data_IF_216015594469
#
_entry.id   IF_216015594469
#
_cell.length_a   1.000
_cell.length_b   1.000
_cell.length_c   1.000
_cell.angle_alpha   90.00
_cell.angle_beta   90.00
_cell.angle_gamma   90.00
#
_symmetry.space_group_name_H-M   'P 1'
#
loop_
_entity.id
_entity.type
_entity.pdbx_description
1 polymer ?
#
# COMPACT_ATOMS: atom_id res chain seq x y z
N UNK A 1 -12.05 1.45 -10.29
CA UNK A 1 -11.00 1.38 -10.64
C UNK A 1 -10.08 2.78 -11.52
N UNK A 2 -8.83 2.88 -10.61
CA UNK A 2 -8.12 4.00 -11.30
C UNK A 2 -7.32 3.44 -12.40
N UNK A 3 -6.32 4.02 -13.45
CA UNK A 3 -5.77 3.74 -14.23
C UNK A 3 -4.38 3.29 -13.94
N UNK A 4 -3.90 3.53 -12.70
CA UNK A 4 -2.85 3.05 -11.92
C UNK A 4 -2.74 2.08 -11.59
N UNK A 5 -4.25 1.54 -10.88
CA UNK A 5 -3.93 0.68 -10.18
C UNK A 5 -4.58 -0.58 -11.03
N UNK A 6 -5.22 -0.40 -12.14
CA UNK A 6 -5.63 -1.45 -13.55
C UNK A 6 -4.17 -2.08 -13.94
N UNK A 7 -3.26 -0.78 -14.34
CA UNK A 7 -1.87 -1.33 -14.67
C UNK A 7 -0.95 -2.16 -13.69
N UNK A 8 -0.76 -1.83 -13.01
CA UNK A 8 -0.19 -2.75 -11.80
C UNK A 8 -0.84 -4.31 -11.66
N UNK A 9 -2.50 -4.16 -11.39
CA UNK A 9 -2.59 -6.18 -11.46
C UNK A 9 -2.22 -6.40 -12.80
N UNK A 10 -2.65 -5.74 -14.31
CA UNK A 10 -2.22 -6.29 -15.15
C UNK A 10 -0.39 -6.37 -15.76
N UNK A 11 0.49 -5.83 -15.01
CA UNK A 11 1.37 -6.27 -14.57
C UNK A 11 1.83 -7.28 -13.87
N UNK A 12 1.50 -7.71 -12.70
CA UNK A 12 1.59 -8.46 -11.63
C UNK A 12 1.25 -10.14 -12.65
N UNK A 13 0.27 -10.17 -13.10
CA UNK A 13 -0.66 -11.09 -14.14
C UNK A 13 0.36 -11.47 -14.97
N UNK A 14 1.11 -10.52 -15.89
CA UNK A 14 1.90 -10.67 -16.73
C UNK A 14 3.05 -11.44 -16.40
N UNK A 15 3.76 -11.19 -14.91
CA UNK A 15 4.91 -11.61 -14.29
C UNK A 15 4.63 -12.99 -14.24
N UNK A 16 3.20 -13.49 -13.85
CA UNK A 16 3.05 -14.91 -13.31
C UNK A 16 2.68 -14.53 -12.11
N UNK A 17 2.56 -13.35 -11.16
CA UNK A 17 2.90 -13.46 -9.76
C UNK A 17 1.51 -12.74 -9.18
N UNK A 18 1.29 -12.80 -7.84
CA UNK A 18 0.03 -11.74 -7.07
C UNK A 18 0.96 -10.98 -6.99
N UNK A 19 -0.36 -9.81 -7.02
CA UNK A 19 0.17 -8.80 -6.22
C UNK A 19 0.33 -8.79 -4.77
N UNK A 20 1.26 -7.94 -4.31
CA UNK A 20 1.84 -7.45 -2.75
C UNK A 20 0.70 -6.90 -2.69
N UNK A 21 0.26 -6.26 -2.04
CA UNK A 21 -1.11 -5.37 -1.42
C UNK A 21 -0.46 -5.02 0.03
N UNK A 22 0.01 -3.92 0.11
CA UNK A 22 0.24 -3.75 1.60
C UNK A 22 -0.60 -3.27 2.57
N UNK A 23 -1.43 -3.36 3.82
CA UNK A 23 -1.86 -2.13 4.34
C UNK A 23 -1.32 -1.60 5.58
N UNK A 24 -1.16 -0.26 5.93
CA UNK A 24 -1.04 0.35 6.91
C UNK A 24 -1.44 1.46 7.52
N UNK A 25 -1.86 2.08 9.17
CA UNK A 25 -2.24 2.96 9.34
C UNK A 25 -1.17 4.14 9.03
N UNK A 26 -2.32 5.10 8.75
CA UNK A 26 -1.38 6.90 8.84
C UNK A 26 -1.12 7.14 10.39
N UNK A 27 -0.05 7.33 10.49
CA UNK A 27 0.22 8.08 12.05
C UNK A 27 0.46 6.89 13.24
N UNK A 28 1.02 5.84 12.20
CA UNK A 28 1.47 4.82 13.40
C UNK A 28 2.59 4.14 13.29
N UNK A 29 3.46 3.84 14.30
CA UNK A 29 3.43 4.19 15.58
C UNK A 29 2.97 5.86 15.89
N UNK A 30 3.83 6.90 15.21
CA UNK A 30 3.73 8.02 15.23
C UNK A 30 3.30 9.09 13.96
N UNK A 31 3.09 10.28 13.43
CA UNK A 31 2.92 11.33 12.30
C UNK A 31 4.30 10.95 11.39
N UNK A 32 5.44 11.00 12.07
CA UNK A 32 6.66 10.89 11.22
C UNK A 32 7.26 9.60 11.00
N UNK A 33 6.47 8.52 11.15
CA UNK A 33 6.73 7.00 10.57
C UNK A 33 5.84 7.34 9.10
N UNK A 34 4.88 7.35 9.13
CA UNK A 34 4.18 7.48 7.60
C UNK A 34 4.75 7.33 6.36
N UNK A 35 5.46 8.38 6.09
CA UNK A 35 6.16 8.88 4.71
C UNK A 35 7.05 7.74 4.62
N UNK A 36 8.40 7.91 5.68
CA UNK A 36 9.37 6.68 5.90
C UNK A 36 8.87 4.69 5.45
N UNK A 37 7.53 4.96 5.93
CA UNK A 37 7.05 3.57 5.85
C UNK A 37 6.55 3.00 4.67
N UNK A 38 5.79 3.88 3.97
CA UNK A 38 5.41 4.03 2.71
C UNK A 38 6.16 3.76 1.81
N UNK A 39 7.82 4.56 1.71
CA UNK A 39 8.48 4.02 0.79
C UNK A 39 9.18 3.64 1.17
N UNK A 40 9.37 2.53 2.23
CA UNK A 40 10.08 1.47 2.43
C UNK A 40 9.37 0.68 1.88
N UNK A 41 7.75 0.43 2.31
CA UNK A 41 7.02 -0.62 1.46
C UNK A 41 7.20 -0.26 -0.06
N UNK A 42 6.90 0.14 -0.62
CA UNK A 42 7.70 0.96 -2.68
C UNK A 42 8.93 0.17 -2.59
N UNK A 43 9.72 0.74 -2.12
CA UNK A 43 11.27 -0.13 -2.12
C UNK A 43 11.49 -1.67 -1.73
N UNK A 44 10.68 -2.47 -0.78
CA UNK A 44 9.97 -3.73 -0.56
C UNK A 44 9.68 -4.03 -1.62
N UNK A 45 8.93 -3.72 -2.48
CA UNK A 45 8.10 -4.20 -3.46
C UNK A 45 6.66 -4.30 -3.86
N UNK A 46 5.88 -3.64 -2.69
CA UNK A 46 4.81 -3.62 -2.40
C UNK A 46 3.95 -3.04 -3.98
N UNK A 47 3.39 -3.54 -4.94
CA UNK A 47 2.72 -3.11 -6.04
C UNK A 47 1.62 -1.96 -5.72
N UNK A 48 0.51 -2.13 -4.17
CA UNK A 48 -0.19 -1.17 -3.95
C UNK A 48 -0.30 -1.41 -2.13
N UNK A 49 -0.01 0.58 -2.13
CA UNK A 49 -0.35 0.27 -0.34
C UNK A 49 -1.67 0.91 -0.12
N UNK A 50 -2.35 0.16 0.82
CA UNK A 50 -3.54 0.69 1.23
C UNK A 50 -3.15 1.35 2.80
N UNK A 51 -3.76 2.89 2.65
CA UNK A 51 -3.27 3.85 3.50
C UNK A 51 -4.71 3.73 4.49
N UNK A 52 -4.63 3.34 5.42
CA UNK A 52 -5.96 3.17 6.74
C UNK A 52 -5.72 5.08 7.22
N UNK A 53 -7.25 5.60 7.12
CA UNK A 53 -6.76 6.93 7.77
C UNK A 53 -7.68 6.35 9.13
N UNK A 54 -7.04 6.85 10.45
CA UNK A 54 -7.37 6.82 11.75
C UNK A 54 -8.60 7.49 11.97
N UNK A 55 -9.50 6.29 12.98
CA UNK A 55 -10.93 6.98 13.21
C UNK A 55 -10.93 5.89 14.73
N UNK A 56 -11.93 6.53 15.39
CA UNK A 56 -12.17 6.34 17.44
C UNK A 56 -12.29 4.79 17.17
N UNK A 57 -13.67 4.95 16.62
CA UNK A 57 -14.38 3.17 16.80
C UNK A 57 -14.07 2.07 15.49
N UNK A 58 -13.38 1.87 15.56
CA UNK A 58 -12.87 0.77 14.30
C UNK A 58 -13.73 -0.49 14.65
N UNK A 59 -14.85 -0.75 14.32
CA UNK A 59 -16.05 -1.88 14.10
C UNK A 59 -15.53 -3.08 13.18
#
# INVERSE_FOLDING_TARGET
MSKRLRARFAQTKREGRAAFVAYVMAGFPDPDHTVPLLLGLEEGGADVIELGIPFTDPL
#
